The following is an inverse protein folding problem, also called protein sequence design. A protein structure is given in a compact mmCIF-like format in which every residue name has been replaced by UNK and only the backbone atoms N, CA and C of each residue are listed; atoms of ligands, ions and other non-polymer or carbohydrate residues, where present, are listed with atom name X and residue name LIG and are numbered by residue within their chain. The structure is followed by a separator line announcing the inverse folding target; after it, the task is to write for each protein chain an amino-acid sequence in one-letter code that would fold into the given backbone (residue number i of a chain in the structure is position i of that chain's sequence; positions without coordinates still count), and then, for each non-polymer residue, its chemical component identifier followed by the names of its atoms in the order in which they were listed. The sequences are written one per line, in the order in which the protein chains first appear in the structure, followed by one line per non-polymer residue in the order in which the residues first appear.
data_IF_650843435719
#
_entry.id   IF_650843435719
#
_cell.length_a   1.000
_cell.length_b   1.000
_cell.length_c   1.000
_cell.angle_alpha   90.00
_cell.angle_beta   90.00
_cell.angle_gamma   90.00
#
_symmetry.space_group_name_H-M   'P 1'
#
loop_
_entity.id
_entity.type
_entity.pdbx_description
1 polymer ?
#
# COMPACT_ATOMS: atom_id res chain seq x y z
N UNK A 1 19.96 -9.60 -19.75
CA UNK A 1 19.21 -8.24 -19.49
C UNK A 1 19.15 -8.20 -18.41
N UNK A 2 19.05 -7.20 -17.80
CA UNK A 2 18.86 -6.03 -16.65
C UNK A 2 17.60 -6.72 -16.13
N UNK A 3 17.01 -7.63 -14.98
CA UNK A 3 15.54 -7.88 -14.85
C UNK A 3 14.14 -6.02 -14.29
N UNK A 4 15.54 -4.78 -14.18
CA UNK A 4 14.27 -4.12 -14.09
C UNK A 4 13.94 -4.05 -12.79
N UNK A 5 12.77 -3.19 -12.91
CA UNK A 5 11.82 -3.52 -11.70
C UNK A 5 11.63 -4.40 -10.95
N UNK A 6 11.48 -6.05 -11.91
CA UNK A 6 11.05 -7.03 -11.52
C UNK A 6 11.63 -7.59 -10.22
N UNK A 7 12.98 -7.03 -9.91
CA UNK A 7 13.70 -7.83 -9.39
C UNK A 7 13.65 -7.16 -7.70
N UNK A 8 12.57 -6.21 -7.77
CA UNK A 8 11.91 -5.60 -6.55
C UNK A 8 10.31 -6.38 -6.36
N UNK A 9 9.54 -7.14 -6.80
CA UNK A 9 8.81 -7.40 -6.95
C UNK A 9 9.16 -8.55 -5.58
N UNK A 10 8.53 -8.30 -4.77
CA UNK A 10 8.03 -9.58 -3.42
C UNK A 10 7.96 -10.62 -4.25
N UNK A 11 8.57 -11.82 -3.16
CA UNK A 11 8.29 -13.05 -3.94
C UNK A 11 7.07 -13.58 -3.02
N UNK A 12 6.88 -14.89 -3.62
CA UNK A 12 5.74 -16.13 -2.62
C UNK A 12 4.41 -15.03 -2.55
N UNK A 13 3.57 -15.89 -1.85
CA UNK A 13 1.99 -15.67 -1.95
C UNK A 13 2.01 -13.87 -1.42
N UNK A 14 1.49 -13.25 -2.41
CA UNK A 14 0.42 -11.87 -1.65
C UNK A 14 -0.40 -12.03 -1.16
N UNK A 15 -0.71 -10.94 -0.03
CA UNK A 15 -1.52 -10.74 0.52
C UNK A 15 -2.64 -9.97 -0.39
N UNK A 16 -3.76 -10.30 0.64
CA UNK A 16 -5.07 -9.89 -0.11
C UNK A 16 -5.36 -7.73 -0.18
N UNK A 17 -4.78 -7.72 0.98
CA UNK A 17 -4.38 -6.21 1.11
C UNK A 17 -3.47 -5.59 -0.26
N UNK A 18 -2.28 -6.41 -0.03
CA UNK A 18 -1.33 -5.84 -1.19
C UNK A 18 -2.06 -5.93 -2.30
N UNK A 19 -2.66 -6.77 -2.70
CA UNK A 19 -3.07 -7.21 -4.08
C UNK A 19 -3.82 -5.89 -4.35
N UNK A 20 -5.19 -5.49 -3.86
CA UNK A 20 -6.10 -4.58 -3.48
C UNK A 20 -5.13 -3.16 -4.21
N UNK A 21 -3.83 -3.10 -2.97
CA UNK A 21 -2.91 -2.00 -3.30
C UNK A 21 -2.68 -2.07 -5.01
N UNK A 22 -2.17 -2.84 -5.48
CA UNK A 22 -1.49 -3.43 -6.56
C UNK A 22 -2.50 -3.05 -7.64
N UNK A 23 -3.84 -3.51 -7.85
CA UNK A 23 -4.86 -3.28 -8.53
C UNK A 23 -5.18 -1.58 -8.37
N UNK A 24 -4.91 -1.28 -7.46
CA UNK A 24 -5.47 0.29 -7.58
C UNK A 24 -4.19 0.89 -8.37
N UNK A 25 -3.21 0.61 -8.03
CA UNK A 25 -1.87 1.48 -8.34
C UNK A 25 -2.21 1.27 -10.05
N UNK A 26 -2.25 0.03 -10.78
CA UNK A 26 -2.19 -0.37 -11.87
C UNK A 26 -3.19 0.25 -12.56
N UNK A 27 -4.47 0.59 -12.13
CA UNK A 27 -5.79 1.54 -12.15
C UNK A 27 -5.04 3.23 -12.56
N UNK A 28 -4.31 3.54 -11.32
CA UNK A 28 -4.01 4.60 -11.81
C UNK A 28 -2.56 5.04 -12.68
N UNK A 29 -1.76 3.45 -13.27
CA UNK A 29 -1.23 3.62 -14.45
C UNK A 29 -1.49 3.62 -15.70
N UNK A 30 -3.39 3.71 -15.75
CA UNK A 30 -4.10 3.42 -16.84
C UNK A 30 -4.47 2.41 -17.51
N UNK A 31 -3.93 1.21 -16.77
CA UNK A 31 -4.60 -0.18 -16.94
C UNK A 31 -5.68 -0.57 -16.67
N UNK A 32 -6.65 -0.37 -17.24
CA UNK A 32 -8.45 -0.53 -16.60
C UNK A 32 -8.67 -2.38 -16.60
N UNK A 33 -9.66 -2.06 -15.38
CA UNK A 33 -10.30 -3.50 -15.08
C UNK A 33 -10.38 -4.35 -16.10
N UNK A 34 -11.36 -4.33 -16.99
CA UNK A 34 -12.09 -4.52 -18.01
C UNK A 34 -10.44 -5.07 -19.07
N UNK A 35 -9.56 -4.50 -18.68
CA UNK A 35 -8.33 -5.06 -19.82
C UNK A 35 -7.74 -6.19 -19.43
N UNK A 36 -7.54 -6.31 -17.67
CA UNK A 36 -7.40 -7.22 -16.31
C UNK A 36 -8.08 -8.58 -16.25
N UNK A 37 -9.33 -8.26 -16.28
CA UNK A 37 -10.15 -8.97 -16.89
C UNK A 37 -10.18 -10.00 -17.56
N UNK A 38 -10.41 -9.40 -19.31
CA UNK A 38 -10.38 -10.12 -20.36
C UNK A 38 -8.49 -10.80 -20.30
N UNK A 39 -7.84 -10.59 -19.87
CA UNK A 39 -6.30 -11.31 -20.05
C UNK A 39 -6.63 -12.43 -18.89
N UNK A 40 -7.03 -12.14 -17.57
CA UNK A 40 -7.19 -13.58 -16.68
C UNK A 40 -8.36 -14.59 -17.18
N UNK A 41 -9.56 -13.78 -17.59
CA UNK A 41 -10.48 -14.84 -18.12
C UNK A 41 -10.01 -15.51 -19.41
N UNK A 42 -8.78 -14.85 -20.24
CA UNK A 42 -8.07 -15.91 -21.44
C UNK A 42 -7.77 -16.46 -21.05
N UNK A 43 -6.70 -16.34 -19.92
CA UNK A 43 -5.97 -17.38 -19.29
C UNK A 43 -6.49 -18.33 -18.66
N UNK A 44 -7.22 -18.29 -18.48
CA UNK A 44 -8.25 -19.19 -17.51
C UNK A 44 -8.88 -20.47 -18.50
N UNK A 45 -9.20 -19.73 -19.47
CA UNK A 45 -9.98 -20.69 -20.62
C UNK A 45 -8.81 -21.53 -21.39
N UNK A 46 -7.48 -20.87 -21.46
CA UNK A 46 -6.34 -21.50 -22.59
C UNK A 46 -6.16 -22.55 -21.70
N UNK A 47 -6.31 -22.27 -20.09
CA UNK A 47 -5.51 -23.29 -18.98
C UNK A 47 -6.54 -24.47 -19.45
N UNK A 48 -7.77 -24.29 -18.76
CA UNK A 48 -8.93 -25.33 -19.29
C UNK A 48 -9.06 -26.35 -20.26
N UNK A 49 -9.10 -25.50 -22.13
CA UNK A 49 -8.76 -25.90 -23.17
C UNK A 49 -7.39 -26.86 -23.45
N UNK A 50 -6.42 -26.59 -22.41
CA UNK A 50 -4.61 -27.63 -22.47
C UNK A 50 -5.32 -28.56 -21.92
N UNK A 51 -6.00 -29.02 -21.02
CA UNK A 51 -6.66 -29.93 -20.16
C UNK A 51 -7.77 -30.61 -20.01
N UNK A 52 -8.28 -30.72 -20.75
CA UNK A 52 -10.17 -30.89 -21.24
C UNK A 52 -10.31 -31.07 -22.25
N UNK A 53 -11.30 -31.96 -23.33
CA UNK A 53 -12.34 -31.57 -24.60
C UNK A 53 -13.65 -31.75 -23.80
N UNK A 54 -14.10 -31.56 -23.04
CA UNK A 54 -15.11 -32.26 -22.70
C UNK A 54 -16.18 -31.08 -22.38
N UNK A 55 -17.20 -30.99 -21.64
CA UNK A 55 -18.11 -29.89 -21.05
C UNK A 55 -17.70 -29.31 -19.40
N UNK A 56 -17.77 -28.21 -19.50
CA UNK A 56 -17.49 -27.20 -19.11
C UNK A 56 -18.27 -26.58 -18.08
N UNK A 57 -18.26 -26.14 -16.64
CA UNK A 57 -18.98 -25.66 -15.93
C UNK A 57 -18.61 -24.45 -15.14
N UNK A 58 -18.62 -23.52 -15.23
CA UNK A 58 -18.10 -22.58 -14.82
C UNK A 58 -18.96 -21.83 -13.64
N UNK A 59 -18.99 -22.08 -12.44
CA UNK A 59 -19.42 -21.07 -11.26
C UNK A 59 -18.78 -19.57 -10.93
N UNK A 60 -19.99 -18.52 -11.22
CA UNK A 60 -19.57 -17.37 -11.37
C UNK A 60 -20.32 -16.33 -10.25
N UNK A 61 -19.58 -15.60 -9.25
CA UNK A 61 -19.98 -14.95 -8.29
C UNK A 61 -20.31 -13.70 -9.20
N UNK A 62 -20.86 -12.51 -7.83
CA UNK A 62 -21.08 -11.34 -8.82
C UNK A 62 -20.18 -10.13 -8.80
N UNK A 63 -19.26 -10.21 -8.30
CA UNK A 63 -17.72 -9.39 -8.28
C UNK A 63 -16.63 -9.76 -9.52
N UNK A 64 -15.67 -9.16 -9.74
CA UNK A 64 -14.70 -9.05 -10.46
C UNK A 64 -13.81 -10.36 -11.15
N UNK A 65 -13.57 -11.48 -9.79
CA UNK A 65 -13.60 -13.23 -10.04
C UNK A 65 -15.17 -13.75 -11.32
N UNK A 66 -16.17 -13.42 -10.91
CA UNK A 66 -17.49 -13.74 -11.54
C UNK A 66 -16.83 -13.34 -13.17
N UNK A 67 -16.81 -12.27 -13.24
CA UNK A 67 -16.49 -11.34 -14.26
C UNK A 67 -15.80 -12.55 -15.44
N UNK A 68 -14.22 -12.24 -14.68
CA UNK A 68 -12.82 -13.62 -15.33
C UNK A 68 -13.55 -14.82 -15.42
N UNK A 69 -13.95 -15.42 -14.58
CA UNK A 69 -15.55 -17.01 -15.37
C UNK A 69 -15.87 -16.54 -16.67
N UNK A 70 -16.93 -15.22 -16.64
CA UNK A 70 -17.53 -15.27 -17.69
C UNK A 70 -16.81 -14.57 -18.71
N UNK A 71 -15.61 -13.95 -18.87
CA UNK A 71 -15.06 -14.22 -20.15
C UNK A 71 -14.33 -15.19 -20.26
N UNK A 72 -13.84 -16.47 -19.51
CA UNK A 72 -13.34 -17.67 -19.86
C UNK A 72 -14.01 -18.43 -20.65
N UNK A 73 -15.69 -18.59 -20.13
CA UNK A 73 -16.64 -18.75 -20.81
C UNK A 73 -17.39 -18.61 -22.45
N UNK A 74 -16.73 -17.14 -22.85
CA UNK A 74 -16.93 -16.25 -24.04
C UNK A 74 -15.61 -16.73 -24.55
N UNK A 75 -14.48 -17.35 -24.15
CA UNK A 75 -13.75 -17.82 -24.98
C UNK A 75 -13.25 -19.30 -25.20
N UNK A 76 -14.52 -20.12 -24.50
CA UNK A 76 -14.90 -21.29 -24.74
C UNK A 76 -15.85 -21.81 -25.44
N UNK A 77 -16.56 -20.88 -26.16
CA UNK A 77 -17.76 -21.20 -27.20
C UNK A 77 -17.54 -22.36 -27.75
N UNK A 78 -16.01 -23.05 -28.52
CA UNK A 78 -15.72 -24.38 -29.18
C UNK A 78 -16.16 -25.35 -28.32
N UNK A 79 -16.36 -25.63 -26.94
CA UNK A 79 -17.08 -26.75 -26.28
C UNK A 79 -18.33 -26.61 -25.46
N UNK A 80 -18.76 -27.42 -24.88
CA UNK A 80 -20.36 -27.13 -24.54
C UNK A 80 -20.14 -26.38 -23.15
N UNK A 81 -20.56 -25.51 -22.86
CA UNK A 81 -20.08 -24.57 -21.35
C UNK A 81 -21.28 -23.81 -20.93
N UNK A 82 -21.63 -24.33 -19.36
CA UNK A 82 -22.68 -24.06 -18.68
C UNK A 82 -21.85 -23.40 -17.58
N UNK A 83 -22.70 -21.99 -17.65
CA UNK A 83 -22.32 -20.77 -16.54
C UNK A 83 -23.44 -21.08 -15.59
N UNK A 84 -22.98 -21.21 -14.82
CA UNK A 84 -24.27 -20.89 -12.81
C UNK A 84 -23.57 -19.50 -12.35
N UNK A 85 -24.67 -18.08 -12.83
CA UNK A 85 -24.32 -16.89 -11.90
C UNK A 85 -24.85 -16.97 -10.92
N UNK A 86 -24.58 -16.00 -9.76
CA UNK A 86 -24.97 -15.60 -8.61
C UNK A 86 -26.00 -14.55 -9.61
N UNK A 87 -27.48 -14.15 -9.16
CA UNK A 87 -28.30 -13.16 -10.07
C UNK A 87 -28.41 -12.12 -8.93
N UNK A 88 -28.06 -11.68 -7.96
CA UNK A 88 -28.00 -10.68 -6.63
C UNK A 88 -27.75 -9.27 -7.25
N UNK A 89 -28.45 -8.28 -6.28
CA UNK A 89 -28.00 -6.77 -6.47
C UNK A 89 -26.86 -6.79 -6.07
N UNK A 90 -26.20 -5.54 -7.09
CA UNK A 90 -24.67 -5.41 -6.16
C UNK A 90 -23.42 -6.40 -6.84
N UNK A 91 -24.01 -6.58 -7.82
CA UNK A 91 -23.18 -7.03 -9.30
C UNK A 91 -22.21 -6.25 -9.32
N UNK A 92 -21.00 -6.14 -9.91
CA UNK A 92 -19.66 -5.10 -10.25
C UNK A 92 -20.23 -4.70 -11.24
N UNK A 93 -19.78 -3.41 -12.11
CA UNK A 93 -19.75 -3.30 -13.37
C UNK A 93 -19.07 -4.02 -14.13
N UNK A 94 -18.82 -4.28 -13.98
CA UNK A 94 -17.55 -5.17 -15.07
C UNK A 94 -18.08 -6.75 -15.26
N UNK A 95 -18.57 -7.38 -14.21
CA UNK A 95 -18.90 -8.39 -14.44
C UNK A 95 -20.23 -8.60 -15.26
N UNK A 96 -21.36 -7.50 -14.55
CA UNK A 96 -22.66 -7.66 -15.41
C UNK A 96 -22.13 -7.00 -16.68
N UNK A 97 -21.24 -6.07 -17.32
CA UNK A 97 -20.71 -6.02 -18.64
C UNK A 97 -20.49 -7.23 -19.51
N UNK A 98 -19.86 -8.27 -18.49
CA UNK A 98 -19.32 -9.28 -19.49
C UNK A 98 -20.67 -10.54 -19.13
N UNK A 99 -21.63 -10.57 -18.70
CA UNK A 99 -23.09 -11.17 -18.24
C UNK A 99 -23.80 -10.64 -19.52
N UNK A 100 -23.40 -9.37 -19.76
CA UNK A 100 -24.70 -8.53 -21.46
C UNK A 100 -23.96 -8.99 -22.47
N UNK A 101 -22.13 -9.66 -22.37
CA UNK A 101 -21.83 -9.89 -23.86
C UNK A 101 -22.42 -11.27 -23.69
N UNK A 102 -22.35 -12.18 -22.65
CA UNK A 102 -22.24 -13.54 -22.90
C UNK A 102 -23.87 -14.17 -23.12
N UNK A 103 -25.01 -12.97 -22.99
CA UNK A 103 -26.18 -13.29 -22.98
C UNK A 103 -26.49 -13.22 -24.86
N UNK A 104 -25.32 -13.18 -25.53
CA UNK A 104 -25.46 -13.02 -27.06
C UNK A 104 -24.42 -14.21 -27.37
N UNK A 105 -23.92 -14.85 -26.60
CA UNK A 105 -23.11 -15.54 -26.97
C UNK A 105 -23.64 -17.19 -27.01
N UNK A 106 -23.19 -18.29 -27.83
CA UNK A 106 -23.45 -20.05 -27.38
C UNK A 106 -22.88 -20.92 -26.30
N UNK A 107 -23.57 -19.97 -24.63
CA UNK A 107 -23.28 -20.21 -23.80
C UNK A 107 -24.40 -20.76 -22.89
N UNK A 108 -24.85 -21.82 -21.92
CA UNK A 108 -25.99 -21.99 -21.58
C UNK A 108 -25.64 -21.08 -19.68
N UNK A 109 -26.66 -20.41 -19.77
CA UNK A 109 -26.76 -19.39 -18.58
C UNK A 109 -28.10 -19.71 -17.66
N UNK A 110 -27.20 -20.09 -16.78
CA UNK A 110 -27.90 -20.13 -15.22
C UNK A 110 -28.18 -19.45 -14.59
N UNK A 111 -29.11 -18.39 -13.89
CA UNK A 111 -29.21 -17.24 -13.09
C UNK A 111 -30.12 -18.04 -11.57
N UNK A 112 -28.96 -17.77 -10.54
CA UNK A 112 -29.07 -18.20 -9.56
C UNK A 112 -29.51 -17.24 -8.27
N UNK A 113 -30.43 -17.46 -7.76
CA UNK A 113 -31.40 -16.32 -6.59
C UNK A 113 -31.25 -16.86 -5.34
N UNK A 114 -31.63 -17.93 -5.61
CA UNK A 114 -31.85 -18.98 -4.22
C UNK A 114 -31.64 -20.41 -4.48
N UNK A 115 -31.36 -20.90 -3.47
CA UNK A 115 -31.23 -22.69 -3.73
C UNK A 115 -32.11 -23.46 -4.26
N UNK A 116 -33.10 -23.02 -4.43
CA UNK A 116 -34.03 -23.56 -5.33
C UNK A 116 -33.92 -23.41 -6.74
N UNK A 117 -33.22 -22.56 -7.48
CA UNK A 117 -32.30 -22.61 -8.80
C UNK A 117 -31.91 -23.53 -9.10
N UNK A 118 -30.89 -24.49 -7.79
CA UNK A 118 -30.06 -25.35 -7.90
C UNK A 118 -30.39 -26.74 -8.86
N UNK A 119 -31.64 -26.80 -8.73
CA UNK A 119 -32.01 -28.16 -9.06
C UNK A 119 -31.67 -28.78 -10.30
N UNK A 120 -30.99 -28.38 -11.33
CA UNK A 120 -30.50 -28.70 -12.22
C UNK A 120 -28.75 -28.89 -12.01
N UNK A 121 -28.20 -28.33 -11.39
CA UNK A 121 -26.59 -28.19 -11.32
C UNK A 121 -26.28 -29.18 -10.55
N UNK A 122 -26.69 -30.51 -10.39
CA UNK A 122 -26.07 -31.18 -9.78
C UNK A 122 -26.13 -32.06 -11.21
N UNK A 123 -26.88 -32.31 -12.68
CA UNK A 123 -26.74 -32.81 -13.66
C UNK A 123 -25.76 -32.32 -14.86
N UNK A 124 -25.44 -30.87 -14.45
CA UNK A 124 -24.69 -30.41 -15.40
C UNK A 124 -22.80 -30.98 -14.54
N UNK A 125 -22.52 -31.00 -13.31
CA UNK A 125 -21.77 -31.28 -12.47
C UNK A 125 -21.50 -32.67 -12.54
N UNK A 126 -22.38 -33.52 -13.19
CA UNK A 126 -22.24 -34.85 -13.37
C UNK A 126 -21.44 -34.90 -14.44
N UNK A 127 -21.64 -34.39 -15.76
CA UNK A 127 -21.45 -34.55 -16.77
C UNK A 127 -19.76 -33.55 -17.24
N UNK A 128 -19.50 -32.40 -16.21
CA UNK A 128 -18.52 -31.70 -16.40
C UNK A 128 -16.88 -32.35 -16.08
N UNK A 129 -16.53 -32.37 -17.20
CA UNK A 129 -14.72 -32.74 -16.72
C UNK A 129 -14.32 -32.11 -16.44
N UNK A 130 -14.32 -30.44 -16.41
CA UNK A 130 -14.05 -29.22 -15.41
C UNK A 130 -14.84 -28.60 -14.50
N UNK A 131 -14.80 -28.04 -13.95
CA UNK A 131 -15.54 -27.62 -12.59
C UNK A 131 -14.86 -26.12 -12.33
N UNK A 132 -15.21 -25.03 -12.99
CA UNK A 132 -13.81 -23.60 -12.65
C UNK A 132 -14.73 -23.03 -11.58
N UNK A 133 -13.98 -22.53 -10.28
CA UNK A 133 -14.75 -21.78 -9.38
C UNK A 133 -14.25 -20.48 -9.64
N UNK A 134 -15.27 -19.67 -10.12
CA UNK A 134 -14.69 -17.85 -10.08
C UNK A 134 -16.06 -17.54 -9.31
N UNK A 135 -15.98 -17.74 -7.97
CA UNK A 135 -17.35 -17.63 -7.34
C UNK A 135 -16.58 -16.04 -6.18
N UNK A 136 -15.85 -16.67 -5.76
CA UNK A 136 -14.97 -15.18 -4.75
C UNK A 136 -13.80 -15.30 -4.90
N UNK A 137 -12.94 -14.00 -4.76
CA UNK A 137 -11.71 -13.65 -5.49
C UNK A 137 -10.98 -13.56 -3.54
N UNK A 138 -9.98 -12.70 -3.87
CA UNK A 138 -9.45 -12.62 -2.31
C UNK A 138 -10.16 -11.25 -1.63
N UNK A 139 -10.99 -10.55 -2.20
CA UNK A 139 -11.85 -9.16 -1.59
C UNK A 139 -12.96 -9.62 -0.98
N UNK A 140 -13.43 -11.03 -0.61
CA UNK A 140 -14.57 -11.41 0.29
C UNK A 140 -14.11 -11.91 1.81
N UNK A 141 -14.73 -11.81 2.63
CA UNK A 141 -14.89 -12.21 3.95
C UNK A 141 -15.75 -12.21 4.40
N UNK A 142 -15.95 -13.33 5.29
CA UNK A 142 -17.53 -13.59 6.31
C UNK A 142 -17.51 -15.42 5.84
N UNK A 143 -18.25 -15.75 6.42
CA UNK A 143 -19.06 -16.94 6.11
C UNK A 143 -19.88 -16.72 4.79
N UNK A 144 -20.06 -17.97 3.98
CA UNK A 144 -21.00 -18.24 2.82
C UNK A 144 -22.04 -18.28 3.53
N UNK A 145 -23.14 -17.68 2.82
CA UNK A 145 -24.78 -17.28 2.19
C UNK A 145 -24.79 -18.49 1.06
N UNK A 146 -26.31 -18.77 1.04
CA UNK A 146 -26.76 -19.54 0.25
C UNK A 146 -27.37 -17.92 -0.70
N UNK A 147 -27.24 -18.23 -2.07
CA UNK A 147 -26.81 -19.75 -2.74
C UNK A 147 -25.54 -20.00 -2.93
N UNK A 148 -24.54 -19.04 -2.65
CA UNK A 148 -22.70 -19.40 -3.02
C UNK A 148 -22.69 -20.72 -1.91
N UNK A 149 -22.86 -21.07 -0.69
CA UNK A 149 -22.92 -22.01 -0.07
C UNK A 149 -22.98 -23.38 -0.46
N UNK A 150 -24.57 -23.40 -1.23
CA UNK A 150 -24.76 -24.19 -1.84
C UNK A 150 -24.53 -24.89 -3.10
N UNK A 151 -23.90 -23.60 -4.05
CA UNK A 151 -22.93 -24.37 -5.05
C UNK A 151 -21.74 -24.46 -4.88
N UNK A 152 -21.48 -24.03 -3.51
CA UNK A 152 -20.19 -24.81 -3.44
C UNK A 152 -20.02 -26.40 -2.51
N UNK A 153 -21.34 -26.60 -2.07
CA UNK A 153 -21.79 -27.71 -1.19
C UNK A 153 -21.73 -28.90 -2.77
N UNK A 154 -22.47 -28.05 -3.58
CA UNK A 154 -22.51 -29.64 -4.94
C UNK A 154 -21.46 -29.24 -5.78
N UNK A 155 -20.44 -28.54 -6.07
CA UNK A 155 -19.18 -28.22 -6.46
C UNK A 155 -18.13 -29.54 -5.95
N UNK A 156 -18.24 -29.18 -4.86
CA UNK A 156 -17.12 -30.48 -3.74
C UNK A 156 -17.49 -31.69 -4.40
N UNK A 157 -18.73 -31.96 -4.76
CA UNK A 157 -18.78 -33.47 -5.04
C UNK A 157 -18.84 -34.00 -6.13
N UNK A 158 -18.39 -32.85 -7.76
CA UNK A 158 -18.61 -32.85 -8.97
C UNK A 158 -17.35 -33.82 -9.02
N UNK A 159 -17.51 -34.61 -10.23
CA UNK A 159 -15.98 -35.92 -10.58
C UNK A 159 -14.93 -35.06 -10.94
N UNK A 160 -15.64 -33.74 -12.16
CA UNK A 160 -14.55 -33.26 -12.80
C UNK A 160 -13.46 -32.59 -12.14
N UNK A 161 -12.02 -32.47 -12.81
CA UNK A 161 -11.38 -31.19 -12.38
C UNK A 161 -11.84 -29.51 -11.76
N UNK A 162 -11.42 -29.65 -10.48
CA UNK A 162 -11.62 -28.51 -9.67
C UNK A 162 -10.65 -27.31 -10.05
N UNK A 163 -10.94 -26.72 -10.60
CA UNK A 163 -9.53 -25.21 -11.29
C UNK A 163 -10.25 -24.01 -10.20
N UNK A 164 -9.75 -23.51 -9.41
CA UNK A 164 -10.09 -21.97 -9.07
C UNK A 164 -9.31 -20.78 -9.73
N UNK A 165 -10.30 -19.98 -9.94
CA UNK A 165 -9.58 -19.09 -10.30
C UNK A 165 -9.48 -17.59 -9.59
N UNK A 166 -8.43 -17.13 -9.34
CA UNK A 166 -7.56 -16.88 -8.53
C UNK A 166 -7.27 -17.01 -7.20
N UNK A 167 -8.54 -17.18 -6.47
CA UNK A 167 -8.32 -17.79 -5.03
C UNK A 167 -9.23 -18.80 -5.20
N UNK A 168 -9.24 -19.52 -4.53
CA UNK A 168 -10.41 -20.86 -4.12
C UNK A 168 -11.55 -20.20 -3.29
N UNK A 169 -12.55 -20.10 -3.62
CA UNK A 169 -13.83 -19.76 -2.54
C UNK A 169 -13.64 -20.84 -1.49
N UNK A 170 -13.91 -20.35 0.18
CA UNK A 170 -13.50 -21.14 1.07
C UNK A 170 -14.85 -22.32 1.09
N UNK A 171 -14.45 -23.19 1.42
CA UNK A 171 -15.11 -24.20 1.49
C UNK A 171 -14.87 -25.63 0.47
N UNK A 172 -14.31 -25.20 -0.88
CA UNK A 172 -14.19 -25.38 -1.83
C UNK A 172 -12.64 -26.39 -2.05
N UNK A 173 -12.35 -27.47 -2.02
CA UNK A 173 -11.28 -27.73 -2.26
C UNK A 173 -10.73 -27.92 -4.34
N UNK A 174 -9.78 -27.00 -4.14
CA UNK A 174 -9.58 -27.28 -6.03
C UNK A 174 -8.46 -28.16 -6.33
N UNK A 175 -8.05 -29.05 -7.44
CA UNK A 175 -7.37 -29.69 -7.93
C UNK A 175 -6.17 -28.30 -8.25
N UNK A 176 -6.65 -27.90 -8.54
CA UNK A 176 -5.49 -26.57 -9.65
C UNK A 176 -5.81 -25.11 -8.99
N UNK A 177 -5.52 -24.24 -8.77
CA UNK A 177 -5.29 -22.44 -8.77
C UNK A 177 -4.84 -22.13 -9.72
N UNK A 178 -4.86 -21.01 -10.49
CA UNK A 178 -4.61 -20.10 -11.51
C UNK A 178 -4.73 -18.78 -10.59
N UNK A 179 -3.92 -18.35 -10.13
CA UNK A 179 -3.70 -17.09 -9.85
C UNK A 179 -3.46 -16.00 -10.81
N UNK A 180 -3.92 -14.43 -10.83
CA UNK A 180 -3.60 -13.90 -11.59
C UNK A 180 -2.05 -12.89 -11.09
N UNK A 181 -1.37 -12.66 -12.25
CA UNK A 181 -0.38 -11.71 -11.36
C UNK A 181 0.56 -12.68 -10.10
N UNK A 182 -0.20 -12.72 -9.20
CA UNK A 182 1.22 -13.38 -8.39
C UNK A 182 -0.10 -14.41 -7.30
N UNK A 183 1.17 -15.27 -6.75
CA UNK A 183 0.21 -16.32 -6.34
C UNK A 183 -0.69 -15.83 -4.99
N UNK A 184 -1.78 -16.73 -4.92
CA UNK A 184 -3.00 -16.39 -3.56
C UNK A 184 -2.94 -16.99 -2.46
N UNK A 185 -2.12 -18.40 -2.80
CA UNK A 185 -2.15 -19.47 -2.55
C UNK A 185 -0.88 -20.41 -2.60
N UNK A 186 -0.23 -20.86 -1.56
CA UNK A 186 1.02 -22.28 -2.09
C UNK A 186 1.09 -23.10 -3.25
N UNK A 187 1.74 -23.15 -4.63
CA UNK A 187 1.39 -24.36 -5.27
C UNK A 187 1.07 -23.94 -6.65
N UNK A 188 0.09 -22.26 -6.17
CA UNK A 188 -0.94 -21.97 -7.50
C UNK A 188 0.07 -22.04 -9.00
N UNK A 189 -0.72 -21.95 -9.60
CA UNK A 189 -0.34 -21.53 -11.21
C UNK A 189 -0.66 -19.99 -11.36
N UNK A 190 0.65 -19.24 -11.78
CA UNK A 190 -0.02 -18.53 -11.92
C UNK A 190 0.26 -17.43 -13.19
N UNK A 191 -0.69 -16.93 -13.97
CA UNK A 191 -0.99 -16.58 -15.23
C UNK A 191 -0.91 -14.71 -15.32
N UNK A 192 0.38 -14.00 -15.91
CA UNK A 192 0.41 -12.86 -16.16
C UNK A 192 -0.63 -11.82 -16.99
N UNK A 193 -1.07 -11.02 -16.23
CA UNK A 193 -2.36 -10.73 -16.96
C UNK A 193 -1.98 -9.00 -17.20
N UNK A 194 -0.78 -9.03 -17.34
CA UNK A 194 -0.24 -7.57 -17.82
C UNK A 194 -0.46 -6.66 -16.73
N UNK A 195 -0.25 -6.67 -15.75
CA UNK A 195 -0.23 -5.33 -14.16
C UNK A 195 1.51 -5.34 -14.47
N UNK A 196 2.09 -3.89 -14.69
CA UNK A 196 2.89 -3.80 -14.80
C UNK A 196 3.80 -4.10 -13.76
N UNK A 197 4.81 -4.15 -13.75
CA UNK A 197 6.16 -4.34 -12.46
C UNK A 197 6.08 -3.09 -11.89
N UNK A 198 5.61 -1.22 -12.28
CA UNK A 198 5.68 -0.20 -11.80
C UNK A 198 4.51 0.28 -10.45
N UNK A 199 3.73 -1.47 -11.08
CA UNK A 199 1.92 -1.06 -10.01
C UNK A 199 2.57 -1.79 -8.82
N UNK A 200 3.20 -2.74 -8.53
CA UNK A 200 4.00 -3.43 -7.95
C UNK A 200 5.05 -2.55 -6.79
N UNK A 201 6.08 -2.03 -7.48
CA UNK A 201 7.17 -1.37 -6.97
C UNK A 201 7.23 0.18 -6.49
N UNK A 202 5.91 0.80 -7.45
CA UNK A 202 6.21 2.42 -7.05
C UNK A 202 5.11 2.51 -6.02
N UNK A 203 5.31 3.87 -5.44
CA UNK A 203 3.98 3.89 -4.50
C UNK A 203 3.00 4.75 -5.12
N UNK A 204 1.75 4.42 -5.02
CA UNK A 204 0.56 4.80 -5.81
C UNK A 204 -0.67 4.86 -4.80
N UNK A 205 -1.41 5.61 -5.12
CA UNK A 205 -2.90 5.67 -4.29
C UNK A 205 -3.27 4.30 -3.71
N UNK A 206 -2.91 3.28 -4.35
CA UNK A 206 -3.38 2.09 -3.76
C UNK A 206 -2.66 2.11 -2.75
N UNK A 207 -1.26 2.64 -2.25
CA UNK A 207 -0.63 2.28 -0.75
C UNK A 207 -1.86 3.19 0.01
N UNK A 208 -2.26 3.83 -0.11
CA UNK A 208 -3.44 4.67 0.83
C UNK A 208 -4.19 3.65 1.64
N UNK A 209 -4.89 2.44 1.29
CA UNK A 209 -5.74 1.35 1.24
C UNK A 209 -4.95 0.88 2.46
N UNK A 210 -4.02 1.05 3.30
CA UNK A 210 -3.59 0.60 4.33
C UNK A 210 -4.06 1.41 5.18
N UNK A 211 -4.03 3.15 4.88
CA UNK A 211 -4.94 3.92 6.16
C UNK A 211 -5.88 3.11 6.69
N UNK A 212 -5.90 3.25 7.63
CA UNK A 212 -7.51 2.90 8.77
C UNK A 212 -8.38 4.47 8.86
N UNK A 213 -9.69 4.27 8.21
CA UNK A 213 -10.57 5.47 8.50
C UNK A 213 -10.70 5.36 10.09
N UNK A 214 -10.37 6.70 10.72
CA UNK A 214 -10.87 7.26 12.15
C UNK A 214 -12.29 6.44 11.91
N UNK A 215 -12.36 5.63 13.33
CA UNK A 215 -13.46 5.25 13.82
C UNK A 215 -14.62 6.56 14.52
N UNK A 216 -15.59 6.39 13.63
CA UNK A 216 -16.58 7.66 14.63
C UNK A 216 -16.85 7.54 15.94
N UNK A 217 -16.77 6.69 16.46
CA UNK A 217 -16.34 6.72 18.19
C UNK A 217 -15.06 6.98 18.78
N UNK A 218 -13.74 7.23 17.96
CA UNK A 218 -12.30 6.85 18.21
C UNK A 218 -12.24 8.75 19.58
N UNK A 219 -11.93 8.39 20.78
CA UNK A 219 -11.56 9.08 21.76
C UNK A 219 -10.03 9.87 21.31
N UNK A 220 -9.80 11.08 21.80
CA UNK A 220 -9.16 11.96 21.82
C UNK A 220 -7.79 10.94 22.67
N UNK A 221 -6.46 10.85 21.62
CA UNK A 221 -5.40 10.32 21.72
C UNK A 221 -5.41 8.97 20.51
N UNK A 222 -6.40 8.24 19.88
CA UNK A 222 -6.60 7.21 19.32
C UNK A 222 -5.75 7.54 17.76
N UNK A 223 -5.53 8.84 17.45
CA UNK A 223 -4.22 9.05 15.93
C UNK A 223 -2.90 9.44 16.33
N UNK A 224 -2.74 9.11 17.57
CA UNK A 224 -1.07 8.96 17.66
C UNK A 224 -0.76 10.09 18.74
N UNK A 225 0.40 10.30 19.37
CA UNK A 225 0.93 11.49 20.27
C UNK A 225 2.46 11.68 19.27
N UNK A 226 2.59 12.63 18.84
CA UNK A 226 4.11 12.82 18.29
C UNK A 226 4.78 13.65 19.00
N UNK A 227 6.31 12.95 18.96
CA UNK A 227 6.88 14.50 20.12
C UNK A 227 8.31 14.64 18.98
N UNK A 228 8.04 15.99 18.67
CA UNK A 228 9.06 16.37 18.00
C UNK A 228 10.52 17.15 18.52
N UNK A 229 11.96 16.45 18.65
CA UNK A 229 13.01 16.86 19.47
C UNK A 229 13.40 17.87 17.86
N UNK A 230 13.70 19.05 18.28
CA UNK A 230 14.37 19.41 17.23
C UNK A 230 14.74 21.65 18.01
N UNK A 231 14.55 22.25 16.45
CA UNK A 231 15.40 23.51 16.70
C UNK A 231 16.63 23.77 17.40
N UNK A 232 17.42 25.28 17.10
CA UNK A 232 18.78 25.20 17.57
C UNK A 232 18.94 26.69 16.41
N UNK A 233 20.21 26.15 15.56
CA UNK A 233 20.01 27.65 14.27
C UNK A 233 19.05 27.62 13.71
N UNK A 234 18.41 26.43 13.53
CA UNK A 234 16.98 26.58 11.95
C UNK A 234 15.62 26.26 12.98
N UNK A 235 15.53 27.37 13.52
CA UNK A 235 14.11 28.03 14.23
C UNK A 235 12.93 26.97 13.87
N UNK A 236 12.20 27.18 12.60
CA UNK A 236 10.91 27.43 11.94
C UNK A 236 11.22 25.42 11.39
N UNK A 237 12.37 24.91 11.67
CA UNK A 237 11.98 23.16 11.17
C UNK A 237 11.25 22.28 11.87
N UNK A 238 11.57 22.83 13.37
CA UNK A 238 10.51 21.59 13.99
C UNK A 238 9.10 21.40 14.37
N UNK A 239 8.73 23.12 13.82
CA UNK A 239 7.22 23.24 13.77
C UNK A 239 6.73 23.11 12.57
N UNK A 240 7.34 23.13 11.36
CA UNK A 240 7.07 22.56 10.03
C UNK A 240 6.68 20.80 10.04
N UNK A 241 7.59 20.18 11.03
CA UNK A 241 7.64 18.79 11.21
C UNK A 241 6.16 18.68 12.20
N UNK A 242 5.61 19.84 12.67
CA UNK A 242 4.98 19.02 14.48
C UNK A 242 3.13 19.44 13.86
N UNK A 243 3.36 20.52 12.86
CA UNK A 243 2.28 21.00 11.54
C UNK A 243 1.69 19.61 10.79
N UNK A 244 2.99 19.36 10.08
CA UNK A 244 2.69 18.19 9.02
C UNK A 244 2.37 16.94 9.65
N UNK A 245 2.64 16.54 11.25
CA UNK A 245 2.12 15.63 12.06
C UNK A 245 0.94 15.62 12.14
N UNK A 246 0.26 16.78 12.61
CA UNK A 246 -1.22 16.85 13.23
C UNK A 246 -1.98 17.44 11.47
N UNK A 247 -1.51 17.43 10.33
CA UNK A 247 -2.11 17.49 9.37
C UNK A 247 -2.32 16.02 8.41
N UNK A 248 -1.08 15.18 8.70
CA UNK A 248 -1.46 13.41 8.84
C UNK A 248 -1.83 12.94 9.63
N UNK A 249 -2.43 13.47 10.87
CA UNK A 249 -3.67 12.72 11.41
C UNK A 249 -2.97 12.55 12.65
N UNK A 250 -2.26 12.54 13.57
CA UNK A 250 -1.50 13.03 14.74
C UNK A 250 -2.99 13.88 15.90
N UNK A 251 -2.74 13.26 16.93
CA UNK A 251 -3.91 13.90 17.78
C UNK A 251 -3.53 14.76 18.40
N UNK A 252 -2.12 14.55 18.70
CA UNK A 252 -1.78 15.14 19.60
C UNK A 252 -0.17 15.75 19.34
N UNK A 253 0.47 16.35 19.26
CA UNK A 253 2.09 17.10 18.83
C UNK A 253 2.68 18.19 19.64
N UNK A 254 3.30 17.16 20.41
CA UNK A 254 4.75 18.31 21.62
C UNK A 254 6.06 18.33 20.77
N UNK A 255 6.62 20.04 20.61
CA UNK A 255 7.12 19.94 20.19
C UNK A 255 9.02 20.24 21.47
N UNK A 256 9.78 19.52 21.58
CA UNK A 256 10.73 19.80 22.49
C UNK A 256 12.02 20.71 21.87
N UNK A 257 11.83 21.72 21.93
CA UNK A 257 12.77 23.36 21.71
C UNK A 257 13.03 23.69 22.42
N UNK A 258 14.52 24.59 22.50
CA UNK A 258 14.80 25.75 22.71
C UNK A 258 14.38 26.91 22.26
N UNK A 259 13.64 26.84 21.20
CA UNK A 259 12.74 27.71 20.35
C UNK A 259 11.47 27.88 20.70
N UNK A 260 11.00 28.89 20.51
CA UNK A 260 9.76 28.92 21.04
C UNK A 260 9.07 29.91 19.59
N UNK A 261 8.32 29.31 18.86
CA UNK A 261 7.09 30.07 18.00
C UNK A 261 5.80 29.33 18.55
N UNK A 262 5.13 31.09 18.61
CA UNK A 262 3.40 31.00 18.83
C UNK A 262 2.58 29.94 17.95
N UNK A 263 2.53 28.67 17.67
CA UNK A 263 1.50 27.69 17.13
C UNK A 263 0.85 27.51 18.17
N UNK A 264 -0.99 28.04 18.14
CA UNK A 264 -1.87 27.38 18.68
C UNK A 264 -2.04 25.72 18.58
N UNK A 265 -1.77 25.06 18.03
CA UNK A 265 -2.49 23.64 17.66
C UNK A 265 -1.20 22.43 18.15
N UNK A 266 0.15 23.09 18.64
CA UNK A 266 1.07 22.66 19.45
C UNK A 266 1.20 23.10 20.57
N UNK A 267 1.85 21.58 20.98
CA UNK A 267 2.27 21.94 23.02
C UNK A 267 3.72 21.87 22.63
N UNK A 268 3.51 23.04 23.38
CA UNK A 268 5.58 23.65 23.35
C UNK A 268 6.20 22.95 25.06
N UNK A 269 7.04 21.85 24.44
CA UNK A 269 7.89 21.71 25.58
C UNK A 269 9.05 22.65 26.32
N UNK A 270 9.30 23.30 26.71
CA UNK A 270 10.35 24.67 26.15
C UNK A 270 11.63 23.98 27.06
N UNK A 271 12.99 23.92 26.20
CA UNK A 271 14.49 23.70 26.59
C UNK A 271 14.66 25.07 26.84
N UNK A 272 15.30 24.75 27.95
CA UNK A 272 16.52 26.01 28.44
C UNK A 272 17.92 26.26 27.57
N UNK A 273 18.21 27.25 27.11
CA UNK A 273 19.43 27.51 26.75
C UNK A 273 19.21 27.88 24.90
N UNK A 274 20.19 27.91 24.37
CA UNK A 274 20.30 28.25 22.73
C UNK A 274 19.89 26.60 21.91
N UNK A 275 20.35 26.11 22.52
CA UNK A 275 20.15 24.01 22.28
C UNK A 275 20.34 23.19 22.64
N UNK A 276 20.00 21.88 22.39
CA UNK A 276 19.76 20.46 23.09
C UNK A 276 21.20 20.10 23.55
N UNK A 277 21.29 20.37 25.22
CA UNK A 277 22.30 19.67 25.61
C UNK A 277 22.19 18.67 26.58
N UNK A 278 23.03 17.85 27.06
CA UNK A 278 23.10 17.17 28.12
C UNK A 278 21.68 17.24 29.60
N UNK A 279 21.96 18.20 29.70
CA UNK A 279 21.22 18.61 31.08
C UNK A 279 19.24 18.36 30.37
N UNK A 280 19.23 18.46 29.06
CA UNK A 280 17.94 18.01 28.64
C UNK A 280 16.64 16.69 28.71
N UNK A 281 18.61 15.88 28.70
CA UNK A 281 18.27 14.02 28.50
C UNK A 281 17.33 13.25 29.76
N UNK A 282 17.14 13.67 30.37
CA UNK A 282 16.30 13.33 31.82
C UNK A 282 14.74 13.62 31.16
N UNK A 283 14.71 14.62 30.38
CA UNK A 283 13.20 15.24 30.70
C UNK A 283 13.08 14.49 29.23
N UNK A 284 13.85 14.65 28.01
CA UNK A 284 13.57 14.47 26.86
C UNK A 284 13.17 13.11 27.03
N UNK A 285 13.90 11.64 28.26
CA UNK A 285 13.38 10.59 27.96
C UNK A 285 12.37 10.45 28.58
N UNK A 286 11.74 11.16 29.17
CA UNK A 286 10.56 11.26 29.93
C UNK A 286 9.52 11.82 28.87
N UNK A 287 9.39 12.29 27.87
CA UNK A 287 8.67 12.63 27.18
C UNK A 287 8.80 11.87 25.93
N UNK A 288 9.74 10.89 25.77
CA UNK A 288 9.72 10.14 24.43
C UNK A 288 9.68 9.08 24.78
N UNK A 289 9.08 8.73 26.44
CA UNK A 289 8.62 7.18 26.57
C UNK A 289 7.06 7.21 26.52
N UNK A 290 6.56 8.36 26.63
CA UNK A 290 5.22 8.50 26.53
C UNK A 290 4.51 9.03 25.22
N UNK A 291 5.86 9.16 24.41
CA UNK A 291 5.27 9.35 22.75
C UNK A 291 5.36 8.22 22.08
N UNK A 292 4.03 8.05 21.16
CA UNK A 292 3.47 7.44 20.41
C UNK A 292 5.12 6.81 19.18
N UNK A 293 5.35 8.61 18.51
CA UNK A 293 6.46 8.48 17.69
C UNK A 293 7.09 9.55 18.02
N UNK A 294 8.65 9.51 18.10
CA UNK A 294 9.46 10.85 18.03
C UNK A 294 10.47 11.14 16.68
N UNK A 295 10.03 12.31 16.30
CA UNK A 295 10.76 12.69 14.99
C UNK A 295 11.48 13.40 15.47
N UNK A 296 13.29 13.33 15.35
CA UNK A 296 14.43 14.18 15.66
C UNK A 296 15.43 14.53 14.66
N UNK A 297 16.41 15.66 14.44
CA UNK A 297 16.92 16.16 13.95
C UNK A 297 16.72 16.96 13.47
N UNK A 298 15.34 17.85 13.12
CA UNK A 298 15.04 19.11 12.69
C UNK A 298 15.33 20.52 12.97
N UNK A 299 16.25 20.69 12.46
CA UNK A 299 16.95 22.30 12.95
C UNK A 299 18.02 22.51 14.09
N UNK A 300 18.46 20.90 14.65
CA UNK A 300 19.41 21.00 15.68
C UNK A 300 20.85 21.51 15.72
N UNK A 301 21.34 21.77 14.40
CA UNK A 301 22.57 22.02 14.35
C UNK A 301 23.65 20.84 14.73
N UNK A 302 24.91 21.04 14.63
CA UNK A 302 25.91 19.80 14.73
C UNK A 302 25.76 19.62 15.87
N UNK A 303 25.87 20.11 17.23
CA UNK A 303 26.50 19.84 18.20
C UNK A 303 25.08 19.62 19.04
N UNK A 304 24.42 18.87 19.11
CA UNK A 304 22.85 18.01 19.52
C UNK A 304 23.29 16.33 19.48
N UNK A 305 24.21 16.08 18.66
CA UNK A 305 23.96 14.57 18.00
C UNK A 305 24.35 13.73 18.86
N UNK A 306 25.30 14.15 19.98
CA UNK A 306 25.63 13.02 21.58
C UNK A 306 24.14 12.75 21.78
N UNK A 307 23.38 13.97 21.99
CA UNK A 307 22.21 13.78 22.95
C UNK A 307 20.90 12.97 22.54
N UNK A 308 20.91 13.15 20.88
CA UNK A 308 20.16 12.58 20.06
C UNK A 308 20.62 11.12 20.13
N UNK A 309 21.65 10.75 20.42
CA UNK A 309 22.13 9.13 20.57
C UNK A 309 21.26 8.86 21.61
N UNK A 310 21.97 9.25 22.90
CA UNK A 310 21.49 8.78 24.04
C UNK A 310 19.93 8.53 23.92
N UNK A 311 18.75 9.93 23.56
CA UNK A 311 17.37 9.55 23.74
C UNK A 311 16.75 8.55 22.93
N UNK A 312 17.94 7.69 21.49
CA UNK A 312 17.44 7.32 20.83
C UNK A 312 16.60 5.34 21.41
N UNK A 313 17.47 4.95 22.10
CA UNK A 313 17.15 3.94 22.63
C UNK A 313 15.42 3.86 23.77
N UNK A 314 15.70 5.44 23.75
CA UNK A 314 14.02 5.07 24.30
C UNK A 314 12.80 5.43 23.88
N UNK A 315 13.47 5.65 22.56
CA UNK A 315 12.04 6.09 21.50
C UNK A 315 11.48 4.53 20.85
N UNK A 316 10.09 3.98 21.10
CA UNK A 316 9.86 2.81 20.51
C UNK A 316 9.73 3.44 19.12
N UNK A 317 9.29 3.92 18.77
CA UNK A 317 9.45 4.31 16.85
C UNK A 317 9.74 5.95 16.43
N UNK A 318 11.09 5.66 16.18
CA UNK A 318 12.01 7.04 15.86
C UNK A 318 12.46 7.47 14.55
N UNK A 319 11.88 8.64 13.90
CA UNK A 319 12.17 9.70 12.86
C UNK A 319 13.59 10.39 12.68
N UNK A 320 14.91 9.93 11.94
CA UNK A 320 15.54 10.58 12.01
C UNK A 320 16.00 11.80 11.03
N UNK A 321 15.91 12.62 10.47
CA UNK A 321 15.76 13.52 9.29
C UNK A 321 17.52 14.71 10.10
N UNK A 322 17.81 15.23 8.82
CA UNK A 322 18.59 16.15 8.95
C UNK A 322 19.80 15.77 9.83
N UNK A 323 20.03 16.71 10.84
CA UNK A 323 21.02 16.92 11.76
C UNK A 323 21.34 15.82 12.64
N UNK A 324 20.18 15.07 12.37
CA UNK A 324 20.39 13.54 12.98
C UNK A 324 20.54 12.71 12.41
N UNK A 325 21.26 12.65 10.82
CA UNK A 325 21.67 11.65 10.35
C UNK A 325 23.47 11.88 10.38
N UNK A 326 23.95 11.51 11.23
CA UNK A 326 25.42 11.75 11.64
C UNK A 326 25.63 10.03 11.89
N UNK A 327 27.04 9.61 11.84
CA UNK A 327 27.35 8.43 12.83
C UNK A 327 28.06 8.75 13.80
N UNK A 328 27.92 8.10 14.67
CA UNK A 328 27.28 6.95 14.67
C UNK A 328 25.55 7.41 14.81
N UNK A 329 25.07 6.28 13.86
CA UNK A 329 23.50 6.98 13.91
C UNK A 329 22.59 6.52 15.04
N UNK A 330 21.53 7.58 15.86
CA UNK A 330 20.29 7.37 16.73
C UNK A 330 19.49 5.90 16.13
N UNK A 331 19.13 5.24 17.37
CA UNK A 331 18.42 4.24 16.93
C UNK A 331 17.67 3.93 18.20
N UNK A 332 16.50 3.75 17.45
CA UNK A 332 15.17 3.91 18.30
C UNK A 332 14.89 2.13 18.08
N UNK A 333 13.97 1.30 18.61
CA UNK A 333 13.39 -0.08 18.81
C UNK A 333 12.87 -0.22 17.02
N UNK A 334 12.13 1.04 16.54
CA UNK A 334 11.89 0.72 14.93
C UNK A 334 12.20 2.42 14.65
N UNK A 335 12.88 2.10 13.25
CA UNK A 335 13.70 3.56 13.02
C UNK A 335 13.59 3.79 11.28
N UNK A 336 12.93 5.10 11.14
CA UNK A 336 12.74 5.52 10.11
C UNK A 336 13.77 6.64 10.18
N UNK A 337 15.10 6.43 8.50
CA UNK A 337 15.76 7.19 8.38
C UNK A 337 15.61 8.05 6.63
N UNK A 338 15.11 9.86 6.79
CA UNK A 338 14.82 10.05 5.98
C UNK A 338 15.99 11.12 4.88
N UNK A 339 17.04 10.51 4.67
CA UNK A 339 18.47 10.88 3.80
C UNK A 339 17.98 11.69 2.70
N UNK A 340 18.89 13.13 2.04
CA UNK A 340 18.77 13.70 0.91
C UNK A 340 20.28 12.72 0.63
N UNK A 341 20.71 12.82 -0.98
CA UNK A 341 21.89 12.35 -1.43
C UNK A 341 23.17 12.70 -0.66
N UNK A 342 22.95 13.84 0.15
CA UNK A 342 24.48 14.32 0.93
C UNK A 342 24.34 13.57 2.52
N UNK A 343 23.28 13.45 2.99
CA UNK A 343 23.24 12.92 4.26
C UNK A 343 23.06 11.50 4.17
N UNK A 344 22.76 10.75 2.86
CA UNK A 344 22.92 9.06 2.51
C UNK A 344 24.57 9.19 2.12
N UNK A 345 24.90 9.80 1.70
CA UNK A 345 26.65 10.14 1.60
C UNK A 345 27.15 9.89 3.21
N UNK A 346 26.96 10.30 3.84
CA UNK A 346 27.70 10.99 5.50
C UNK A 346 26.93 9.42 6.16
N UNK A 347 25.79 8.72 5.90
CA UNK A 347 25.40 7.97 6.20
C UNK A 347 26.23 6.53 6.27
N UNK A 348 26.42 6.20 4.78
CA UNK A 348 26.73 4.70 3.82
C UNK A 348 28.46 5.26 3.85
N UNK A 349 28.93 6.25 3.41
CA UNK A 349 30.19 6.21 2.99
C UNK A 349 30.29 6.54 1.76
N UNK A 350 29.36 6.27 0.75
CA UNK A 350 29.28 6.33 -0.73
C UNK A 350 28.26 6.91 -1.28
N UNK A 351 28.01 7.84 -1.77
CA UNK A 351 26.87 8.41 -2.67
C UNK A 351 25.99 7.74 -3.33
N UNK A 352 24.69 8.08 -3.14
CA UNK A 352 23.78 7.26 -3.78
C UNK A 352 24.37 6.86 -5.33
N UNK A 353 23.96 5.91 -6.20
CA UNK A 353 24.24 5.17 -7.81
C UNK A 353 23.22 6.63 -8.35
N UNK A 354 23.77 6.70 -9.41
CA UNK A 354 22.87 7.65 -10.43
C UNK A 354 21.42 6.69 -11.25
N UNK A 355 22.03 5.66 -11.65
CA UNK A 355 20.89 4.76 -12.01
C UNK A 355 19.95 4.19 -10.42
N UNK A 356 18.90 4.17 -11.31
CA UNK A 356 17.48 4.26 -10.21
C UNK A 356 17.54 2.35 -9.49
N UNK A 357 17.85 1.45 -10.89
CA UNK A 357 18.23 0.06 -9.65
C UNK A 357 18.89 0.10 -9.38
N UNK A 358 20.54 0.34 -9.66
CA UNK A 358 21.12 0.40 -8.52
C UNK A 358 21.43 1.03 -7.53
N UNK A 359 20.39 2.58 -7.69
CA UNK A 359 20.30 3.12 -6.34
C UNK A 359 19.34 2.22 -5.19
N UNK A 360 18.37 1.54 -5.72
CA UNK A 360 17.46 0.80 -5.17
C UNK A 360 17.91 -0.25 -4.44
N UNK A 361 18.91 -1.74 -4.92
CA UNK A 361 19.94 -2.16 -4.23
C UNK A 361 20.60 -1.52 -3.40
N UNK A 362 21.10 -0.18 -3.43
CA UNK A 362 22.22 -0.04 -2.70
C UNK A 362 21.74 0.64 -1.45
N UNK A 363 20.13 1.29 -1.72
CA UNK A 363 18.74 1.65 -0.64
C UNK A 363 18.81 0.44 0.25
N UNK A 364 18.76 -0.38 -0.31
CA UNK A 364 18.08 -2.49 0.17
C UNK A 364 19.20 -2.00 1.25
N UNK A 365 20.51 -2.55 0.66
CA UNK A 365 21.52 -3.03 0.96
C UNK A 365 21.73 -2.12 2.22
N UNK A 366 21.75 -0.73 2.58
CA UNK A 366 22.21 0.12 3.40
C UNK A 366 20.78 -0.25 4.58
N UNK A 367 19.68 -0.55 3.94
CA UNK A 367 18.51 -0.30 5.26
C UNK A 367 18.93 -1.78 5.82
N UNK A 368 19.38 -2.64 5.51
CA UNK A 368 19.71 -4.09 5.83
C UNK A 368 20.11 -3.97 7.34
N UNK A 369 19.60 -4.27 8.38
CA UNK A 369 20.08 -4.28 9.91
C UNK A 369 20.08 -2.64 10.12
N UNK A 370 19.72 -1.77 9.39
CA UNK A 370 20.09 -0.41 9.65
C UNK A 370 18.47 0.10 10.34
N UNK A 371 17.42 0.22 9.63
CA UNK A 371 16.11 0.44 9.70
C UNK A 371 15.62 0.85 8.35
N UNK A 372 14.16 1.65 8.46
CA UNK A 372 13.57 1.49 7.08
C UNK A 372 14.36 3.15 6.94
N UNK A 373 14.62 3.22 5.24
CA UNK A 373 15.54 4.06 4.84
C UNK A 373 14.65 5.05 3.81
N UNK A 374 14.33 5.79 3.41
CA UNK A 374 13.30 6.31 2.56
C UNK A 374 14.81 7.88 2.12
N UNK A 375 15.26 7.48 1.16
CA UNK A 375 16.09 8.54 0.36
C UNK A 375 15.60 9.22 -0.58
N UNK A 376 15.70 10.80 -0.07
CA UNK A 376 15.04 11.46 -0.97
C UNK A 376 15.50 12.28 -1.88
N UNK A 377 15.22 12.63 -3.06
CA UNK A 377 14.95 12.66 -4.43
C UNK A 377 14.00 13.09 -5.57
N UNK A 378 14.92 13.29 -6.82
CA UNK A 378 13.68 13.31 -8.06
C UNK A 378 12.87 11.91 -7.97
N UNK A 379 13.23 11.13 -7.64
CA UNK A 379 12.69 9.55 -7.09
C UNK A 379 13.31 9.14 -5.94
N UNK A 380 11.79 9.52 -5.12
CA UNK A 380 12.36 8.78 -3.65
C UNK A 380 12.31 7.18 -3.62
N UNK A 381 13.81 6.67 -3.00
CA UNK A 381 13.86 4.85 -2.70
C UNK A 381 13.46 4.71 -1.42
N UNK A 382 12.60 3.91 -1.16
CA UNK A 382 12.39 3.66 0.48
C UNK A 382 12.45 2.23 0.24
N UNK A 383 13.23 1.77 1.14
CA UNK A 383 13.72 0.39 1.87
C UNK A 383 13.51 -0.08 3.13
N UNK A 384 13.27 -0.90 2.94
CA UNK A 384 13.40 -2.01 4.96
C UNK A 384 14.76 -3.02 5.15
N UNK A 385 15.42 -2.73 4.18
CA UNK A 385 16.27 -4.32 3.89
C UNK A 385 15.71 -5.35 3.17
N UNK A 386 14.58 -5.54 2.93
CA UNK A 386 13.77 -6.85 1.98
C UNK A 386 13.13 -5.93 1.14
N UNK A 387 12.18 -5.23 0.98
CA UNK A 387 11.62 -4.40 0.04
C UNK A 387 11.90 -2.99 -0.35
N UNK A 388 11.32 -2.94 -1.29
CA UNK A 388 12.33 -1.31 -2.08
C UNK A 388 10.80 -0.98 -2.72
N UNK A 389 10.82 0.35 -2.57
CA UNK A 389 9.59 1.08 -3.15
C UNK A 389 10.34 2.61 -3.67
N UNK A 390 9.60 2.87 -5.10
CA UNK A 390 9.85 4.29 -5.57
C UNK A 390 8.71 5.15 -5.77
N UNK A 391 9.09 6.44 -4.96
CA UNK A 391 8.01 7.32 -5.40
C UNK A 391 8.67 7.92 -6.20
N UNK A 392 7.88 8.10 -7.64
CA UNK A 392 7.86 8.97 -8.57
C UNK A 392 6.72 10.41 -8.37
N UNK A 393 6.10 10.77 -7.27
CA UNK A 393 5.86 11.74 -6.82
C UNK A 393 6.18 13.17 -6.67
N UNK A 394 5.90 14.22 -6.58
CA UNK A 394 6.95 15.77 -6.20
C UNK A 394 7.33 16.62 -7.56
N UNK A 395 7.70 17.70 -7.68
CA UNK A 395 8.30 18.60 -8.64
C UNK A 395 8.99 19.82 -8.09
N UNK A 396 9.64 20.28 -9.25
CA UNK A 396 11.10 20.85 -8.89
C UNK A 396 10.48 22.39 -7.62
N UNK A 397 9.54 22.56 -7.89
CA UNK A 397 9.31 23.53 -6.81
C UNK A 397 9.61 23.19 -5.58
N UNK A 398 9.47 21.54 -4.96
CA UNK A 398 9.81 21.29 -3.97
C UNK A 398 11.05 21.20 -3.41
N UNK A 399 12.05 21.86 -4.34
CA UNK A 399 13.34 22.23 -3.74
C UNK A 399 13.74 23.50 -3.09
N UNK A 400 12.58 23.77 -2.37
CA UNK A 400 12.56 24.97 -1.22
C UNK A 400 13.12 24.21 0.30
N UNK A 401 13.84 24.41 1.10
CA UNK A 401 13.86 24.68 2.81
C UNK A 401 12.55 24.39 3.11
N UNK A 402 12.57 22.84 4.40
CA UNK A 402 11.38 22.67 4.72
C UNK A 402 10.30 21.49 4.74
N UNK A 403 10.85 21.58 3.10
CA UNK A 403 9.75 20.16 2.24
C UNK A 403 10.39 18.98 3.34
N UNK A 404 11.44 19.12 3.44
CA UNK A 404 11.63 17.92 4.19
C UNK A 404 11.56 17.93 5.49
N UNK A 405 11.30 18.46 6.27
CA UNK A 405 10.96 18.90 7.73
C UNK A 405 9.06 18.11 8.12
N UNK A 406 8.59 18.74 6.85
CA UNK A 406 7.06 18.30 6.43
C UNK A 406 6.98 16.63 6.51
N UNK A 407 7.84 16.31 5.68
CA UNK A 407 7.90 14.68 5.29
C UNK A 407 8.59 14.24 6.59
N UNK A 408 9.24 14.55 7.00
CA UNK A 408 9.53 13.30 8.18
C UNK A 408 8.57 13.46 9.45
N UNK A 409 7.63 14.68 9.76
CA UNK A 409 6.62 15.18 10.62
C UNK A 409 5.40 13.93 9.58
N UNK A 410 5.39 14.07 8.70
CA UNK A 410 4.20 13.25 8.24
C UNK A 410 4.74 11.61 8.47
N UNK A 411 5.84 11.21 8.32
CA UNK A 411 6.58 10.09 8.47
C UNK A 411 6.05 10.08 10.03
N UNK A 412 6.34 10.48 10.90
CA UNK A 412 6.19 10.31 12.55
C UNK A 412 5.05 9.97 12.45
N UNK A 413 3.56 11.01 12.38
CA UNK A 413 2.19 10.79 12.28
C UNK A 413 2.16 9.40 12.14
N UNK A 414 2.11 8.85 10.59
CA UNK A 414 1.69 7.33 9.98
C UNK A 414 2.35 6.33 11.13
N UNK A 415 3.38 6.68 11.65
CA UNK A 415 4.36 5.39 12.01
C UNK A 415 3.92 5.29 13.19
N UNK A 416 3.06 6.18 13.67
CA UNK A 416 2.34 5.77 15.25
C UNK A 416 1.30 4.73 15.05
N UNK A 417 0.38 4.19 13.80
CA UNK A 417 -0.12 3.18 13.71
C UNK A 417 0.19 1.88 12.72
N UNK A 418 0.82 2.33 11.58
CA UNK A 418 1.79 1.83 10.24
C UNK A 418 2.99 1.19 10.91
N UNK A 419 3.75 0.10 10.42
CA UNK A 419 4.59 -0.31 9.89
C UNK A 419 5.73 0.71 9.77
N UNK A 420 7.18 0.45 9.93
CA UNK A 420 7.95 2.10 8.98
C UNK A 420 8.09 1.88 7.97
N UNK A 421 8.27 0.86 7.03
CA UNK A 421 8.07 1.09 5.73
C UNK A 421 6.76 1.80 5.41
N UNK A 422 5.49 1.33 5.03
CA UNK A 422 4.38 1.25 4.72
C UNK A 422 4.34 3.12 4.97
N UNK A 423 4.88 3.34 6.53
CA UNK A 423 4.62 5.12 6.54
C UNK A 423 5.79 5.86 5.93
N UNK A 424 6.94 5.50 5.80
CA UNK A 424 7.59 6.01 4.38
C UNK A 424 7.04 5.94 3.58
N UNK A 425 6.45 5.32 3.04
CA UNK A 425 5.95 4.86 1.18
C UNK A 425 5.03 6.28 1.35
N UNK A 426 3.75 6.25 2.30
CA UNK A 426 2.72 6.95 2.55
C UNK A 426 3.24 8.79 2.23
N UNK A 427 4.09 8.61 3.16
CA UNK A 427 4.60 10.12 3.83
C UNK A 427 4.90 10.80 1.98
N UNK A 428 5.84 9.72 1.84
CA UNK A 428 6.90 10.07 0.76
C UNK A 428 5.59 10.74 -0.99
N UNK A 429 4.21 9.83 -0.91
CA UNK A 429 3.48 10.01 -1.97
C UNK A 429 3.04 10.88 -1.70
N UNK A 430 2.27 10.93 -0.04
CA UNK A 430 1.24 12.58 -0.06
C UNK A 430 2.29 13.75 -0.33
N UNK A 431 3.26 13.95 0.63
CA UNK A 431 4.19 14.96 0.52
C UNK A 431 4.54 15.50 -1.45
N UNK A 432 4.83 14.00 -1.94
CA UNK A 432 4.98 14.82 -3.50
C UNK A 432 3.68 14.93 -3.93
N UNK A 433 2.83 14.23 -4.14
CA UNK A 433 1.10 14.89 -4.71
C UNK A 433 1.13 16.20 -3.67
N UNK A 434 1.23 16.62 -2.64
CA UNK A 434 1.06 18.22 -1.89
C UNK A 434 1.81 19.06 -2.76
N UNK A 435 2.78 18.48 -2.94
CA UNK A 435 3.71 19.68 -3.61
C UNK A 435 3.37 19.77 -5.33
N UNK A 436 2.79 18.80 -6.23
CA UNK A 436 2.55 18.98 -6.96
C UNK A 436 0.96 19.93 -7.37
N UNK A 437 0.23 19.79 -5.99
CA UNK A 437 -0.83 20.34 -6.01
C UNK A 437 -0.93 21.64 -6.09
N UNK A 438 0.48 22.05 -4.89
CA UNK A 438 1.18 23.63 -4.97
C UNK A 438 1.68 23.80 -6.02
N UNK A 439 2.87 23.27 -6.95
CA UNK A 439 2.90 23.78 -7.96
C UNK A 439 2.17 24.61 -9.12
N UNK A 440 0.85 23.93 -9.22
CA UNK A 440 -0.35 24.07 -10.29
C UNK A 440 -0.57 25.46 -9.32
N UNK A 441 -0.83 25.72 -8.55
CA UNK A 441 -1.67 27.24 -7.93
C UNK A 441 -0.77 28.51 -7.75
N UNK A 442 0.66 27.76 -6.99
CA UNK A 442 1.67 29.09 -7.26
C UNK A 442 3.11 29.14 -7.54
N UNK A 443 3.09 27.80 -8.43
CA UNK A 443 3.97 27.82 -9.64
C UNK A 443 5.69 27.90 -8.87
N UNK A 444 6.85 28.29 -8.83
CA UNK A 444 7.90 27.53 -8.52
C UNK A 444 7.92 28.62 -7.64
N UNK A 445 7.17 29.40 -7.09
CA UNK A 445 7.09 30.42 -5.86
C UNK A 445 6.69 29.62 -4.26
N UNK A 446 6.55 28.49 -4.23
CA UNK A 446 6.04 27.59 -3.66
C UNK A 446 6.77 27.78 -2.08
N UNK A 447 5.97 28.01 -1.09
CA UNK A 447 6.47 28.10 0.39
C UNK A 447 6.10 26.72 0.81
N UNK A 448 7.29 26.08 1.83
CA UNK A 448 6.68 24.57 2.70
C UNK A 448 5.62 24.47 3.13
N UNK A 449 5.05 25.89 4.16
CA UNK A 449 3.79 26.08 4.46
C UNK A 449 2.59 26.01 3.87
N UNK A 450 2.96 25.90 2.27
CA UNK A 450 1.77 25.61 1.64
C UNK A 450 1.16 24.14 1.48
N UNK A 451 2.28 23.17 1.26
CA UNK A 451 1.75 22.12 1.33
C UNK A 451 0.91 21.26 2.32
N UNK A 452 1.31 22.48 3.65
CA UNK A 452 -0.14 21.94 4.59
C UNK A 452 -1.20 21.29 4.95
N UNK A 453 -2.23 22.51 3.94
CA UNK A 453 -3.20 22.55 3.53
C UNK A 453 -3.73 21.47 2.73
N UNK A 454 -2.73 20.60 1.81
CA UNK A 454 -2.74 19.75 0.81
C UNK A 454 -2.36 18.35 1.04
N UNK A 455 -1.90 18.21 2.89
CA UNK A 455 -1.74 16.85 3.08
C UNK A 455 -2.87 16.16 3.62
N UNK A 456 -4.12 17.16 4.04
CA UNK A 456 -5.18 15.91 4.61
C UNK A 456 -6.26 15.84 3.49
N UNK A 457 -5.82 16.52 2.14
CA UNK A 457 -6.46 16.61 0.91
C UNK A 457 -6.11 15.10 0.08
N UNK A 458 -5.21 14.96 0.80
CA UNK A 458 -4.46 13.49 -0.27
C UNK A 458 -4.63 12.17 0.95
N UNK A 459 -4.66 11.98 1.83
CA UNK A 459 -4.86 10.93 2.82
C UNK A 459 -6.10 10.95 2.89
N UNK A 460 -7.30 12.23 3.14
CA UNK A 460 -8.23 11.97 4.01
C UNK A 460 -9.92 11.72 2.81
N UNK A 461 -9.36 12.37 1.81
CA UNK A 461 -10.31 12.49 0.78
C UNK A 461 -10.84 11.24 0.22
N UNK A 462 -11.98 10.53 0.41
CA UNK A 462 -12.74 10.05 0.10
C UNK A 462 -12.95 10.23 -1.86
N UNK A 463 -12.27 8.85 -2.87
CA UNK A 463 -12.50 8.72 -3.89
C UNK A 463 -14.55 9.48 -4.19
N UNK A 464 -14.80 9.57 -4.85
CA UNK A 464 -15.97 9.89 -5.36
C UNK A 464 -16.77 8.57 -5.40
N UNK A 465 -15.58 7.64 -6.47
CA UNK A 465 -15.74 6.57 -7.09
C UNK A 465 -15.22 4.78 -6.52
N UNK A 466 -16.18 5.14 -5.14
CA UNK A 466 -15.99 3.71 -4.62
C UNK A 466 -17.09 2.92 -5.18
#
# INVERSE_FOLDING_TARGET
MDPGFREFVEQGVIAPERMRAVDANARALGVGTLQLMESAGRALADLVRSRHPGMVVILCGKGNNGGDGMVAARHLQDRETAVWYVDEPGMSAECAHQLAILRHCRVMLHPVRCREDLVHLEGDLSRAEVVVDALLGTGSAGPLRDPLRSMVAEACRAPGEKIAADAPTPGLVPDLVLSFHRPKVPGALVADIGIPWEAECTVGPGDLLMLRQKDPDAHKGAGGEVLVVGGGPYQGAPYLAGLAALRAGADLVRIASPVFEPVPDLIYERLDGPRITEDHLDRLIGLAEGADAVVMGNGLGDQSHGVMRALAPHCRRLVCDADALRLPLPRGKETIYTPHAGEYSRMTGNPPPGDLIAKGRAVRDAAAGTGTILLKGRVDVISDGARVRFNRTGCPAMTVGGTGDILAGMAGALFCHLPAFEASCIAAYVNGKAGMDVERSAGGGMLPTDLLEHIPLQLFRRSENG
#
